data_IF_441853316583
#
_entry.id   IF_441853316583
#
_cell.length_a   1.000
_cell.length_b   1.000
_cell.length_c   1.000
_cell.angle_alpha   90.00
_cell.angle_beta   90.00
_cell.angle_gamma   90.00
#
_symmetry.space_group_name_H-M   'P 1'
#
loop_
_entity.id
_entity.type
_entity.pdbx_description
1 polymer ?
2 non-polymer ?
3 non-polymer ?
4 water ?
#
# COMPACT_ATOMS: atom_id res chain seq x y z
N UNK A 2 16.55 -19.76 -5.59
CA UNK A 2 16.32 -18.37 -5.07
C UNK A 2 17.22 -18.04 -3.88
N UNK A 3 17.53 -16.74 -3.74
CA UNK A 3 18.40 -16.27 -2.68
C UNK A 3 17.64 -15.97 -1.40
N UNK A 4 16.32 -15.82 -1.51
CA UNK A 4 15.47 -15.52 -0.36
C UNK A 4 15.35 -16.71 0.59
N UNK A 5 16.15 -16.68 1.66
CA UNK A 5 16.19 -17.79 2.61
C UNK A 5 15.83 -17.36 4.04
N UNK A 6 15.13 -16.23 4.15
CA UNK A 6 14.56 -15.79 5.43
C UNK A 6 15.60 -15.76 6.54
N UNK A 7 16.74 -15.11 6.26
CA UNK A 7 17.84 -14.99 7.21
C UNK A 7 17.57 -13.86 8.19
N UNK A 8 17.87 -14.08 9.47
CA UNK A 8 17.88 -12.98 10.42
C UNK A 8 19.00 -11.98 10.16
N UNK A 9 18.63 -10.73 9.89
CA UNK A 9 19.63 -9.73 9.54
C UNK A 9 20.29 -9.16 10.79
N UNK A 10 21.57 -9.44 10.98
CA UNK A 10 22.30 -9.01 12.17
C UNK A 10 23.81 -8.93 11.89
N UNK A 11 24.51 -8.11 12.65
CA UNK A 11 25.99 -8.08 12.60
C UNK A 11 26.57 -7.60 11.29
N UNK A 12 27.63 -8.27 10.82
CA UNK A 12 28.32 -7.87 9.60
C UNK A 12 27.37 -7.80 8.42
N UNK A 13 26.51 -8.80 8.30
CA UNK A 13 25.55 -8.86 7.20
C UNK A 13 24.64 -7.64 7.21
N UNK A 14 24.12 -7.29 8.38
CA UNK A 14 23.34 -6.07 8.54
C UNK A 14 24.08 -4.81 8.09
N UNK A 15 25.34 -4.68 8.48
CA UNK A 15 26.09 -3.48 8.11
C UNK A 15 26.32 -3.43 6.61
N UNK A 16 26.54 -4.57 5.99
CA UNK A 16 26.81 -4.60 4.54
C UNK A 16 25.55 -4.39 3.71
N UNK A 17 24.44 -4.97 4.17
CA UNK A 17 23.14 -4.77 3.52
C UNK A 17 22.73 -3.30 3.59
N UNK A 18 22.71 -2.73 4.78
CA UNK A 18 22.33 -1.33 4.95
C UNK A 18 23.35 -0.41 4.26
N UNK A 19 24.62 -0.80 4.34
CA UNK A 19 25.70 -0.07 3.66
C UNK A 19 25.42 0.10 2.18
N UNK A 20 25.12 -1.00 1.51
CA UNK A 20 24.90 -1.00 0.06
C UNK A 20 23.63 -0.23 -0.29
N UNK A 21 22.62 -0.35 0.57
CA UNK A 21 21.28 0.18 0.26
C UNK A 21 21.35 1.67 0.01
N UNK A 22 20.68 2.13 -1.03
CA UNK A 22 20.57 3.55 -1.29
C UNK A 22 19.34 4.12 -0.60
N UNK A 23 18.38 3.26 -0.27
CA UNK A 23 17.10 3.73 0.21
C UNK A 23 16.28 2.59 0.74
N UNK A 24 15.29 2.92 1.54
CA UNK A 24 14.43 1.93 2.19
C UNK A 24 13.01 2.35 2.01
N UNK A 25 12.17 1.42 1.56
CA UNK A 25 10.74 1.61 1.47
C UNK A 25 10.11 0.88 2.66
N UNK A 26 9.22 1.55 3.39
CA UNK A 26 8.56 0.95 4.54
C UNK A 26 7.05 0.96 4.30
N UNK A 27 6.35 -0.10 4.69
CA UNK A 27 4.93 0.05 5.08
C UNK A 27 4.89 0.77 6.44
N UNK A 28 3.69 1.17 6.84
CA UNK A 28 3.52 1.98 8.04
C UNK A 28 2.89 1.19 9.19
N UNK A 29 1.64 0.78 9.02
CA UNK A 29 0.97 -0.07 10.03
C UNK A 29 1.68 -1.40 10.16
N UNK A 30 1.95 -1.84 11.37
CA UNK A 30 2.62 -3.12 11.56
C UNK A 30 4.14 -3.01 11.54
N UNK A 31 4.66 -1.85 11.11
CA UNK A 31 6.10 -1.66 10.85
C UNK A 31 6.67 -0.50 11.66
N UNK A 32 6.05 0.67 11.52
CA UNK A 32 6.46 1.87 12.25
C UNK A 32 5.68 1.95 13.56
N UNK A 33 4.44 1.46 13.53
CA UNK A 33 3.56 1.55 14.69
C UNK A 33 2.50 0.48 14.63
N UNK A 34 1.84 0.26 15.77
CA UNK A 34 0.65 -0.58 15.84
C UNK A 34 -0.43 0.20 16.61
N UNK A 35 -1.56 0.45 15.94
CA UNK A 35 -2.57 1.36 16.47
C UNK A 35 -2.01 2.72 16.84
N UNK A 36 -2.07 3.06 18.13
CA UNK A 36 -1.63 4.38 18.60
C UNK A 36 -0.19 4.37 19.11
N UNK A 37 0.46 3.22 19.05
CA UNK A 37 1.76 3.08 19.69
C UNK A 37 2.86 2.89 18.66
N UNK A 38 3.78 3.84 18.58
CA UNK A 38 4.97 3.68 17.75
C UNK A 38 5.82 2.48 18.19
N UNK A 39 6.45 1.80 17.24
CA UNK A 39 7.41 0.77 17.58
C UNK A 39 8.64 1.45 18.21
N UNK A 40 8.98 1.09 19.47
CA UNK A 40 10.13 1.76 20.10
C UNK A 40 11.40 1.68 19.23
N UNK A 41 12.06 2.82 19.04
CA UNK A 41 13.24 2.86 18.17
C UNK A 41 12.95 3.19 16.71
N UNK A 42 11.68 3.15 16.30
CA UNK A 42 11.38 3.44 14.89
C UNK A 42 11.71 4.88 14.45
N UNK A 43 11.29 5.89 15.22
CA UNK A 43 11.58 7.27 14.85
C UNK A 43 13.09 7.49 14.77
N UNK A 44 13.83 6.83 15.65
CA UNK A 44 15.28 6.94 15.67
C UNK A 44 15.91 6.32 14.43
N UNK A 45 15.38 5.18 13.99
CA UNK A 45 15.92 4.55 12.80
C UNK A 45 15.78 5.52 11.64
N UNK A 46 14.64 6.20 11.56
CA UNK A 46 14.41 7.09 10.41
C UNK A 46 15.40 8.26 10.43
N UNK A 47 15.66 8.78 11.61
CA UNK A 47 16.65 9.84 11.81
C UNK A 47 18.02 9.39 11.33
N UNK A 48 18.42 8.20 11.77
CA UNK A 48 19.72 7.64 11.41
C UNK A 48 19.87 7.39 9.91
N UNK A 49 18.83 6.87 9.27
CA UNK A 49 18.83 6.72 7.82
C UNK A 49 19.12 8.04 7.10
N UNK A 50 18.42 9.09 7.47
CA UNK A 50 18.61 10.42 6.88
C UNK A 50 20.06 10.89 7.04
N UNK A 51 20.61 10.68 8.24
CA UNK A 51 21.96 11.12 8.59
C UNK A 51 23.05 10.22 8.00
N UNK A 52 22.64 9.09 7.44
CA UNK A 52 23.53 8.24 6.64
C UNK A 52 23.35 8.53 5.15
N UNK A 53 22.50 9.52 4.84
CA UNK A 53 22.19 9.90 3.46
C UNK A 53 21.37 8.88 2.65
N UNK A 54 20.63 8.03 3.35
CA UNK A 54 19.77 7.05 2.67
C UNK A 54 18.31 7.53 2.61
N UNK A 55 17.67 7.33 1.46
CA UNK A 55 16.30 7.82 1.25
C UNK A 55 15.33 6.89 1.98
N UNK A 56 14.24 7.47 2.50
CA UNK A 56 13.13 6.69 3.09
C UNK A 56 11.84 7.09 2.41
N UNK A 57 11.11 6.11 1.91
CA UNK A 57 9.77 6.36 1.40
C UNK A 57 8.80 5.38 2.05
N UNK A 58 7.52 5.71 1.99
CA UNK A 58 6.51 4.95 2.70
C UNK A 58 5.39 4.56 1.75
N UNK A 59 4.94 3.31 1.86
CA UNK A 59 4.08 2.71 0.85
C UNK A 59 2.98 1.88 1.51
N UNK A 60 1.78 2.47 1.66
CA UNK A 60 0.71 1.91 2.47
C UNK A 60 -0.45 1.50 1.56
N UNK A 61 -1.04 0.33 1.81
CA UNK A 61 -2.32 0.01 1.14
C UNK A 61 -3.55 0.70 1.72
N UNK A 62 -3.37 1.42 2.82
CA UNK A 62 -4.49 2.06 3.52
C UNK A 62 -5.12 3.19 2.71
N UNK A 63 -6.40 3.05 2.36
CA UNK A 63 -7.07 4.02 1.48
C UNK A 63 -7.98 4.97 2.24
N UNK A 64 -7.86 5.02 3.56
CA UNK A 64 -8.79 5.81 4.36
C UNK A 64 -8.45 7.30 4.38
N UNK A 65 -7.18 7.65 4.25
CA UNK A 65 -6.77 9.05 4.34
C UNK A 65 -6.15 9.57 3.04
N UNK A 66 -6.61 10.75 2.64
CA UNK A 66 -5.89 11.58 1.69
C UNK A 66 -4.52 11.97 2.26
N UNK A 67 -3.59 12.29 1.37
CA UNK A 67 -2.22 12.52 1.78
C UNK A 67 -2.02 13.47 2.99
N UNK A 68 -2.69 14.63 2.99
CA UNK A 68 -2.45 15.54 4.11
C UNK A 68 -2.78 14.92 5.49
N UNK A 69 -3.87 14.15 5.57
CA UNK A 69 -4.25 13.54 6.85
C UNK A 69 -3.40 12.31 7.12
N UNK A 70 -2.92 11.67 6.06
CA UNK A 70 -1.90 10.63 6.22
C UNK A 70 -0.60 11.20 6.82
N UNK A 71 -0.19 12.38 6.35
CA UNK A 71 1.00 13.02 6.94
C UNK A 71 0.78 13.29 8.44
N UNK A 72 -0.44 13.70 8.78
CA UNK A 72 -0.78 14.02 10.17
C UNK A 72 -0.63 12.76 10.99
N UNK A 73 -1.15 11.66 10.43
CA UNK A 73 -1.10 10.37 11.08
C UNK A 73 0.35 10.04 11.45
N UNK A 74 1.27 10.22 10.51
CA UNK A 74 2.70 10.00 10.78
C UNK A 74 3.21 10.86 11.92
N UNK A 75 2.93 12.16 11.84
CA UNK A 75 3.40 13.11 12.86
C UNK A 75 2.79 12.82 14.24
N UNK A 76 1.52 12.43 14.26
CA UNK A 76 0.81 12.15 15.51
C UNK A 76 1.50 11.00 16.25
N UNK A 77 2.00 10.03 15.49
CA UNK A 77 2.60 8.82 16.06
C UNK A 77 4.09 8.95 16.36
N UNK A 78 4.65 10.12 16.08
CA UNK A 78 5.99 10.50 16.55
C UNK A 78 7.04 10.60 15.45
N UNK A 79 6.59 10.60 14.20
CA UNK A 79 7.50 10.64 13.07
C UNK A 79 7.57 12.05 12.47
N UNK A 80 8.67 12.76 12.71
CA UNK A 80 8.72 14.23 12.61
C UNK A 80 8.65 14.87 11.22
N UNK A 81 9.68 15.66 10.90
CA UNK A 81 9.97 16.12 9.54
C UNK A 81 9.99 15.13 8.39
N UNK A 82 8.90 14.37 8.23
CA UNK A 82 8.62 13.76 6.95
C UNK A 82 7.99 14.79 6.03
N UNK A 83 8.28 14.69 4.74
CA UNK A 83 7.60 15.49 3.74
C UNK A 83 6.46 14.67 3.17
N UNK A 84 5.34 15.32 2.88
CA UNK A 84 4.19 14.58 2.39
C UNK A 84 4.50 13.82 1.10
N UNK A 85 5.46 14.33 0.33
CA UNK A 85 5.88 13.72 -0.92
C UNK A 85 6.53 12.34 -0.72
N UNK A 86 6.91 12.01 0.52
CA UNK A 86 7.53 10.70 0.78
C UNK A 86 6.47 9.62 0.96
N UNK A 87 5.21 10.04 1.10
CA UNK A 87 4.13 9.12 1.49
C UNK A 87 3.29 8.69 0.29
N UNK A 88 3.20 7.39 0.07
CA UNK A 88 2.38 6.85 -1.02
C UNK A 88 1.32 5.89 -0.44
N UNK A 89 0.07 6.13 -0.80
CA UNK A 89 -1.00 5.24 -0.37
C UNK A 89 -1.74 4.67 -1.56
N UNK A 90 -2.55 3.65 -1.31
CA UNK A 90 -3.40 3.12 -2.37
C UNK A 90 -4.43 4.14 -2.85
N UNK A 91 -4.86 5.05 -1.98
CA UNK A 91 -5.83 6.07 -2.38
C UNK A 91 -5.18 7.02 -3.41
N UNK A 92 -3.99 7.50 -3.09
CA UNK A 92 -3.24 8.38 -3.99
C UNK A 92 -2.97 7.70 -5.32
N UNK A 93 -2.54 6.46 -5.25
CA UNK A 93 -2.17 5.71 -6.45
C UNK A 93 -3.39 5.23 -7.26
N UNK A 94 -4.52 5.00 -6.59
CA UNK A 94 -5.79 4.78 -7.31
C UNK A 94 -6.21 5.99 -8.13
N UNK A 95 -6.04 7.18 -7.57
CA UNK A 95 -6.42 8.40 -8.28
C UNK A 95 -5.55 8.57 -9.52
N UNK A 96 -4.26 8.38 -9.34
CA UNK A 96 -3.32 8.41 -10.46
C UNK A 96 -3.81 7.49 -11.58
N UNK A 97 -4.02 6.22 -11.23
CA UNK A 97 -4.37 5.19 -12.20
C UNK A 97 -5.65 5.55 -12.96
N UNK A 98 -6.67 6.00 -12.25
CA UNK A 98 -7.93 6.35 -12.86
C UNK A 98 -7.73 7.52 -13.84
N UNK A 99 -6.91 8.51 -13.46
CA UNK A 99 -6.55 9.59 -14.40
C UNK A 99 -5.93 9.04 -15.71
N UNK A 100 -5.07 8.04 -15.56
CA UNK A 100 -4.35 7.43 -16.69
C UNK A 100 -5.22 6.54 -17.58
N UNK A 101 -6.26 5.96 -17.00
CA UNK A 101 -6.95 4.84 -17.65
C UNK A 101 -8.42 5.08 -17.96
N UNK A 102 -9.03 6.04 -17.30
CA UNK A 102 -10.47 6.26 -17.45
C UNK A 102 -10.77 6.41 -18.95
N UNK A 103 -11.70 5.59 -19.48
CA UNK A 103 -12.05 5.77 -20.89
C UNK A 103 -12.99 6.96 -21.12
N UNK A 104 -13.27 7.25 -22.39
CA UNK A 104 -14.13 8.37 -22.75
C UNK A 104 -13.37 9.63 -23.17
N UNK A 105 -14.12 10.65 -23.64
CA UNK A 105 -13.55 11.88 -24.18
C UNK A 105 -13.00 12.78 -23.07
N UNK A 106 -12.04 13.66 -23.41
CA UNK A 106 -11.51 14.61 -22.43
C UNK A 106 -12.53 15.67 -22.00
N UNK A 107 -13.73 15.62 -22.56
CA UNK A 107 -14.43 16.84 -22.96
C UNK A 107 -15.91 16.99 -22.59
N UNK A 108 -16.62 15.88 -22.33
CA UNK A 108 -17.08 15.57 -20.97
C UNK A 108 -16.62 14.23 -20.44
N UNK A 109 -15.88 14.26 -19.32
CA UNK A 109 -15.26 13.08 -18.73
C UNK A 109 -16.33 12.15 -18.13
N UNK A 110 -15.97 10.88 -17.99
CA UNK A 110 -16.77 9.94 -17.23
C UNK A 110 -16.62 10.14 -15.73
N UNK A 111 -17.51 9.52 -14.97
CA UNK A 111 -17.51 9.64 -13.53
C UNK A 111 -17.06 8.32 -12.93
N UNK A 112 -16.53 8.38 -11.73
CA UNK A 112 -16.14 7.19 -10.96
C UNK A 112 -17.17 6.95 -9.85
N UNK A 113 -17.74 5.75 -9.82
CA UNK A 113 -18.55 5.29 -8.71
C UNK A 113 -17.63 4.71 -7.63
N UNK A 114 -17.60 5.37 -6.49
CA UNK A 114 -16.64 5.04 -5.46
C UNK A 114 -17.29 4.33 -4.29
N UNK A 115 -16.71 3.20 -3.88
CA UNK A 115 -17.08 2.54 -2.62
C UNK A 115 -15.98 2.82 -1.62
N UNK A 116 -16.19 3.81 -0.78
CA UNK A 116 -15.13 4.34 0.06
C UNK A 116 -15.52 5.62 0.77
N UNK A 117 -14.64 6.08 1.64
CA UNK A 117 -14.99 7.19 2.52
C UNK A 117 -14.47 8.52 2.03
N UNK A 118 -14.58 9.54 2.88
CA UNK A 118 -14.36 10.90 2.44
C UNK A 118 -12.91 11.18 2.08
N UNK A 119 -11.98 10.46 2.70
CA UNK A 119 -10.56 10.67 2.45
C UNK A 119 -10.17 10.16 1.07
N UNK A 120 -10.71 8.99 0.73
CA UNK A 120 -10.53 8.48 -0.62
C UNK A 120 -11.17 9.41 -1.67
N UNK A 121 -12.37 9.90 -1.39
CA UNK A 121 -13.08 10.78 -2.32
C UNK A 121 -12.30 12.08 -2.55
N UNK A 122 -11.67 12.58 -1.48
CA UNK A 122 -10.86 13.81 -1.53
C UNK A 122 -9.62 13.60 -2.41
N UNK A 123 -9.00 12.45 -2.26
CA UNK A 123 -7.83 12.12 -3.05
C UNK A 123 -8.20 12.07 -4.53
N UNK A 124 -9.33 11.45 -4.86
CA UNK A 124 -9.80 11.38 -6.24
C UNK A 124 -10.09 12.75 -6.85
N UNK A 125 -10.78 13.61 -6.11
CA UNK A 125 -11.14 14.92 -6.60
C UNK A 125 -9.88 15.76 -6.83
N UNK A 126 -8.88 15.58 -5.97
CA UNK A 126 -7.61 16.29 -6.10
C UNK A 126 -6.86 15.95 -7.39
N UNK A 127 -7.08 14.75 -7.91
CA UNK A 127 -6.52 14.30 -9.18
C UNK A 127 -7.38 14.75 -10.36
N UNK A 128 -8.46 15.48 -10.07
CA UNK A 128 -9.31 15.99 -11.14
C UNK A 128 -10.39 15.04 -11.62
N UNK A 129 -10.65 13.98 -10.85
CA UNK A 129 -11.68 12.99 -11.23
C UNK A 129 -13.07 13.41 -10.81
N UNK A 130 -14.05 13.11 -11.65
CA UNK A 130 -15.46 13.44 -11.43
C UNK A 130 -16.10 12.22 -10.75
N UNK A 131 -16.80 12.42 -9.63
CA UNK A 131 -17.33 11.29 -8.88
C UNK A 131 -18.84 11.15 -9.03
N UNK A 132 -19.30 9.91 -9.16
CA UNK A 132 -20.74 9.66 -9.21
C UNK A 132 -21.33 10.15 -7.92
N UNK A 133 -22.47 10.82 -8.00
CA UNK A 133 -23.15 11.33 -6.81
C UNK A 133 -22.69 12.71 -6.37
N UNK A 134 -21.74 13.29 -7.10
CA UNK A 134 -21.41 14.71 -6.90
C UNK A 134 -22.46 15.59 -7.58
N UNK A 135 -22.54 16.87 -7.19
CA UNK A 135 -23.57 17.77 -7.74
C UNK A 135 -23.47 17.83 -9.25
N UNK A 136 -24.62 17.75 -9.93
CA UNK A 136 -24.63 17.73 -11.39
C UNK A 136 -24.89 19.12 -11.98
N UNK A 137 -24.58 19.27 -13.26
CA UNK A 137 -24.54 20.59 -13.89
C UNK A 137 -25.93 21.14 -14.20
N UNK A 138 -26.14 22.42 -13.89
CA UNK A 138 -27.21 23.22 -14.47
C UNK A 138 -28.41 22.44 -14.96
N UNK A 142 -26.73 13.44 -14.71
CA UNK A 142 -25.92 12.30 -14.26
C UNK A 142 -24.96 11.86 -15.37
N UNK A 143 -23.66 12.13 -15.17
CA UNK A 143 -22.63 11.62 -16.08
C UNK A 143 -22.59 10.10 -16.15
N UNK A 144 -22.19 9.59 -17.31
CA UNK A 144 -21.89 8.19 -17.48
C UNK A 144 -20.78 7.75 -16.51
N UNK A 145 -21.06 6.70 -15.74
CA UNK A 145 -20.05 6.10 -14.88
C UNK A 145 -19.14 5.23 -15.73
N UNK A 146 -17.84 5.51 -15.63
CA UNK A 146 -16.84 4.92 -16.50
C UNK A 146 -15.90 4.02 -15.72
N UNK A 147 -15.97 4.10 -14.39
CA UNK A 147 -15.20 3.21 -13.53
C UNK A 147 -15.92 2.99 -12.22
N UNK A 148 -15.72 1.80 -11.66
CA UNK A 148 -16.10 1.51 -10.27
C UNK A 148 -14.81 1.31 -9.50
N UNK A 149 -14.68 2.04 -8.40
CA UNK A 149 -13.51 1.91 -7.56
C UNK A 149 -13.90 1.30 -6.22
N UNK A 150 -13.29 0.17 -5.86
CA UNK A 150 -13.61 -0.45 -4.56
C UNK A 150 -12.48 -0.07 -3.61
N UNK A 151 -12.83 0.73 -2.62
CA UNK A 151 -11.88 1.15 -1.56
C UNK A 151 -12.29 0.59 -0.22
N UNK A 152 -11.65 1.05 0.86
CA UNK A 152 -12.07 0.63 2.20
C UNK A 152 -13.36 1.36 2.59
N UNK A 153 -14.48 0.63 2.58
CA UNK A 153 -15.80 1.27 2.69
C UNK A 153 -16.55 0.75 3.91
N UNK A 154 -16.44 1.47 5.02
CA UNK A 154 -17.11 1.09 6.26
C UNK A 154 -18.63 1.23 6.19
N UNK A 155 -19.12 1.80 5.09
CA UNK A 155 -20.55 1.85 4.83
C UNK A 155 -20.99 1.00 3.63
N UNK A 156 -20.16 0.04 3.26
CA UNK A 156 -20.52 -0.91 2.22
C UNK A 156 -21.92 -1.49 2.54
N UNK A 157 -22.69 -1.71 1.50
CA UNK A 157 -24.06 -2.27 1.60
C UNK A 157 -24.43 -3.11 0.40
N UNK A 158 -25.45 -3.93 0.55
CA UNK A 158 -26.00 -4.65 -0.58
C UNK A 158 -26.39 -3.69 -1.68
N UNK A 159 -27.03 -2.58 -1.32
CA UNK A 159 -27.53 -1.66 -2.35
C UNK A 159 -26.39 -1.11 -3.18
N UNK A 160 -25.28 -0.77 -2.50
CA UNK A 160 -24.08 -0.24 -3.15
C UNK A 160 -23.47 -1.31 -4.06
N UNK A 161 -23.43 -2.54 -3.56
CA UNK A 161 -22.94 -3.65 -4.38
C UNK A 161 -23.80 -3.81 -5.64
N UNK A 162 -25.12 -3.69 -5.46
CA UNK A 162 -26.03 -3.85 -6.58
C UNK A 162 -25.83 -2.73 -7.62
N UNK A 163 -25.63 -1.50 -7.14
CA UNK A 163 -25.39 -0.36 -8.04
C UNK A 163 -24.08 -0.53 -8.81
N UNK A 164 -23.05 -0.97 -8.13
CA UNK A 164 -21.79 -1.28 -8.78
C UNK A 164 -21.96 -2.25 -9.92
N UNK A 165 -22.74 -3.32 -9.71
CA UNK A 165 -22.97 -4.31 -10.75
C UNK A 165 -23.66 -3.69 -11.95
N UNK A 166 -24.56 -2.75 -11.67
CA UNK A 166 -25.30 -2.08 -12.73
C UNK A 166 -24.34 -1.32 -13.61
N UNK A 167 -23.40 -0.60 -13.00
CA UNK A 167 -22.41 0.13 -13.79
C UNK A 167 -21.52 -0.80 -14.57
N UNK A 168 -21.19 -1.94 -13.96
CA UNK A 168 -20.26 -2.90 -14.57
C UNK A 168 -20.88 -3.77 -15.67
N UNK A 169 -22.19 -3.66 -15.88
CA UNK A 169 -22.82 -4.32 -17.02
C UNK A 169 -22.24 -3.82 -18.34
N UNK A 170 -21.69 -2.61 -18.31
CA UNK A 170 -20.97 -2.06 -19.45
C UNK A 170 -19.53 -2.55 -19.40
N UNK A 171 -19.13 -3.38 -20.35
CA UNK A 171 -17.80 -3.98 -20.36
C UNK A 171 -16.69 -2.94 -20.45
N UNK A 172 -17.04 -1.74 -20.88
CA UNK A 172 -16.05 -0.67 -20.99
C UNK A 172 -15.83 0.06 -19.67
N UNK A 173 -16.75 -0.16 -18.72
CA UNK A 173 -16.61 0.43 -17.40
C UNK A 173 -15.51 -0.33 -16.68
N UNK A 174 -14.51 0.39 -16.19
CA UNK A 174 -13.39 -0.21 -15.45
C UNK A 174 -13.85 -0.71 -14.08
N UNK A 175 -13.17 -1.74 -13.58
CA UNK A 175 -13.29 -2.14 -12.18
C UNK A 175 -11.91 -2.08 -11.54
N UNK A 176 -11.76 -1.21 -10.54
CA UNK A 176 -10.45 -0.99 -9.92
C UNK A 176 -10.63 -1.21 -8.43
N UNK A 177 -9.65 -1.84 -7.79
CA UNK A 177 -9.66 -1.90 -6.31
C UNK A 177 -8.41 -1.23 -5.74
N UNK A 178 -8.55 -0.57 -4.61
CA UNK A 178 -7.37 0.08 -4.01
C UNK A 178 -6.37 -0.96 -3.55
N UNK A 179 -6.88 -2.07 -3.02
CA UNK A 179 -6.02 -3.12 -2.51
C UNK A 179 -6.85 -4.40 -2.34
N UNK A 180 -6.19 -5.54 -2.10
CA UNK A 180 -6.90 -6.78 -1.85
C UNK A 180 -6.63 -7.32 -0.44
N UNK A 181 -6.28 -6.45 0.51
CA UNK A 181 -6.00 -6.92 1.89
C UNK A 181 -7.32 -7.50 2.48
N UNK A 182 -7.31 -8.77 2.92
CA UNK A 182 -8.58 -9.43 3.28
C UNK A 182 -9.15 -8.94 4.60
N UNK A 183 -8.28 -8.59 5.55
CA UNK A 183 -8.70 -8.22 6.89
C UNK A 183 -7.49 -7.58 7.57
N UNK A 184 -7.73 -6.99 8.73
CA UNK A 184 -6.66 -6.33 9.47
C UNK A 184 -6.91 -6.56 10.94
N UNK A 185 -5.83 -6.85 11.70
CA UNK A 185 -5.95 -6.96 13.14
C UNK A 185 -5.91 -5.59 13.81
N UNK A 186 -6.81 -5.37 14.77
CA UNK A 186 -6.88 -4.10 15.47
C UNK A 186 -6.19 -4.18 16.83
N UNK A 187 -5.86 -3.02 17.41
CA UNK A 187 -5.05 -2.99 18.64
C UNK A 187 -5.79 -3.58 19.83
N UNK A 188 -7.12 -3.57 19.74
CA UNK A 188 -7.99 -4.25 20.69
C UNK A 188 -8.14 -5.76 20.44
N UNK A 189 -7.28 -6.33 19.59
CA UNK A 189 -7.27 -7.78 19.38
C UNK A 189 -8.30 -8.33 18.39
N UNK A 190 -9.27 -7.52 18.00
CA UNK A 190 -10.26 -7.94 17.02
C UNK A 190 -9.80 -7.66 15.59
N UNK A 191 -10.57 -8.10 14.60
CA UNK A 191 -10.25 -7.83 13.21
C UNK A 191 -11.34 -7.04 12.47
N UNK A 192 -10.91 -6.20 11.54
CA UNK A 192 -11.85 -5.53 10.66
C UNK A 192 -11.69 -6.12 9.26
N UNK A 193 -12.81 -6.28 8.54
CA UNK A 193 -12.73 -6.74 7.16
C UNK A 193 -11.86 -5.76 6.35
N UNK A 194 -11.20 -6.25 5.32
CA UNK A 194 -10.39 -5.36 4.48
C UNK A 194 -11.02 -5.21 3.12
N UNK A 195 -10.43 -4.31 2.32
CA UNK A 195 -10.91 -4.02 0.97
C UNK A 195 -10.99 -5.28 0.11
N UNK A 196 -10.07 -6.22 0.33
CA UNK A 196 -10.10 -7.45 -0.42
C UNK A 196 -11.43 -8.20 -0.24
N UNK A 197 -12.03 -8.12 0.95
CA UNK A 197 -13.29 -8.82 1.17
C UNK A 197 -14.44 -8.15 0.38
N UNK A 198 -14.38 -6.83 0.24
CA UNK A 198 -15.39 -6.08 -0.49
C UNK A 198 -15.16 -6.30 -1.99
N UNK A 199 -13.90 -6.29 -2.41
CA UNK A 199 -13.58 -6.57 -3.80
C UNK A 199 -14.05 -7.96 -4.19
N UNK A 200 -13.93 -8.92 -3.28
CA UNK A 200 -14.39 -10.29 -3.54
C UNK A 200 -15.89 -10.30 -3.86
N UNK A 201 -16.67 -9.51 -3.12
CA UNK A 201 -18.11 -9.46 -3.33
C UNK A 201 -18.39 -8.82 -4.69
N UNK A 202 -17.71 -7.73 -4.97
CA UNK A 202 -17.97 -7.00 -6.23
C UNK A 202 -17.55 -7.82 -7.46
N UNK A 203 -16.41 -8.52 -7.37
CA UNK A 203 -15.94 -9.31 -8.49
C UNK A 203 -16.89 -10.51 -8.69
N UNK A 204 -17.28 -11.15 -7.58
CA UNK A 204 -18.19 -12.30 -7.65
C UNK A 204 -19.53 -11.91 -8.29
N UNK A 205 -20.10 -10.79 -7.87
CA UNK A 205 -21.45 -10.46 -8.28
C UNK A 205 -21.47 -9.95 -9.71
N UNK A 206 -20.35 -9.34 -10.14
CA UNK A 206 -20.28 -8.72 -11.47
C UNK A 206 -19.66 -9.65 -12.51
N UNK A 207 -19.02 -10.71 -12.03
CA UNK A 207 -18.22 -11.60 -12.90
C UNK A 207 -16.99 -10.96 -13.51
N UNK A 208 -16.52 -9.86 -12.91
CA UNK A 208 -15.38 -9.12 -13.47
C UNK A 208 -14.20 -9.16 -12.50
N UNK A 209 -12.98 -9.18 -13.05
CA UNK A 209 -11.76 -9.20 -12.23
C UNK A 209 -11.28 -7.77 -12.06
N UNK A 210 -10.96 -7.38 -10.83
CA UNK A 210 -10.58 -5.98 -10.57
C UNK A 210 -9.10 -5.74 -10.95
N UNK A 211 -8.81 -4.57 -11.50
CA UNK A 211 -7.44 -4.04 -11.48
C UNK A 211 -7.10 -3.64 -10.06
N UNK A 212 -6.05 -4.23 -9.50
CA UNK A 212 -5.63 -3.90 -8.13
C UNK A 212 -4.46 -2.91 -8.11
N UNK A 213 -4.68 -1.78 -7.45
CA UNK A 213 -3.72 -0.68 -7.37
C UNK A 213 -2.57 -1.00 -6.42
N UNK A 214 -2.94 -1.39 -5.21
CA UNK A 214 -1.98 -1.55 -4.11
C UNK A 214 -1.10 -2.77 -4.20
N UNK A 215 -0.18 -2.90 -3.24
CA UNK A 215 0.64 -4.09 -3.09
C UNK A 215 -0.25 -5.31 -2.98
N UNK A 216 0.12 -6.43 -3.63
CA UNK A 216 1.41 -6.75 -4.24
C UNK A 216 1.53 -6.41 -5.73
N UNK A 217 0.60 -5.62 -6.28
CA UNK A 217 0.81 -5.05 -7.64
C UNK A 217 2.14 -4.30 -7.61
N UNK A 218 2.92 -4.38 -8.70
CA UNK A 218 3.96 -3.37 -8.97
C UNK A 218 3.54 -1.93 -9.17
N UNK A 219 2.26 -1.67 -9.39
CA UNK A 219 1.85 -0.30 -9.72
C UNK A 219 2.37 0.79 -8.78
N UNK A 221 5.01 0.98 -7.16
CA UNK A 221 6.43 1.24 -7.40
C UNK A 221 6.62 2.09 -8.65
N UNK A 222 5.77 1.88 -9.65
CA UNK A 222 5.68 2.81 -10.79
C UNK A 222 5.37 4.27 -10.41
N UNK A 223 4.41 4.44 -9.49
CA UNK A 223 4.10 5.77 -8.99
C UNK A 223 5.28 6.39 -8.27
N UNK A 224 5.95 5.62 -7.43
CA UNK A 224 7.15 6.09 -6.73
C UNK A 224 8.25 6.55 -7.70
N UNK A 225 8.50 5.73 -8.72
CA UNK A 225 9.59 5.98 -9.67
C UNK A 225 9.27 7.17 -10.59
N UNK A 226 7.98 7.43 -10.77
CA UNK A 226 7.53 8.64 -11.46
C UNK A 226 8.13 9.88 -10.81
N UNK A 227 8.29 9.84 -9.48
CA UNK A 227 8.59 11.01 -8.67
C UNK A 227 10.04 11.03 -8.16
N UNK A 228 10.62 9.85 -8.03
CA UNK A 228 11.92 9.68 -7.37
C UNK A 228 12.81 8.78 -8.23
N UNK A 229 14.11 9.02 -8.20
CA UNK A 229 15.07 8.06 -8.75
C UNK A 229 15.36 7.00 -7.70
N UNK A 230 14.84 5.80 -7.92
CA UNK A 230 15.17 4.69 -7.07
C UNK A 230 15.60 3.50 -7.90
N UNK A 231 16.75 2.95 -7.56
CA UNK A 231 17.19 1.72 -8.17
C UNK A 231 16.71 0.56 -7.29
N UNK A 232 15.76 -0.23 -7.80
CA UNK A 232 15.22 -1.33 -7.03
C UNK A 232 16.31 -2.28 -6.54
N UNK A 233 17.37 -2.45 -7.33
CA UNK A 233 18.46 -3.35 -6.93
C UNK A 233 19.18 -2.87 -5.68
N UNK A 234 19.05 -1.59 -5.37
CA UNK A 234 19.72 -1.01 -4.22
C UNK A 234 18.73 -0.50 -3.18
N UNK A 235 17.48 -0.99 -3.23
CA UNK A 235 16.45 -0.51 -2.29
C UNK A 235 15.97 -1.69 -1.42
N UNK A 236 15.82 -1.47 -0.12
CA UNK A 236 15.25 -2.48 0.78
C UNK A 236 13.75 -2.21 0.85
N UNK A 238 10.63 -3.07 3.36
CA UNK A 238 10.45 -3.51 4.75
C UNK A 238 8.96 -3.54 5.09
N UNK A 239 8.44 -4.72 5.39
CA UNK A 239 6.99 -4.87 5.60
C UNK A 239 6.70 -5.98 6.58
N UNK A 240 5.45 -6.09 7.02
CA UNK A 240 5.06 -7.10 7.99
C UNK A 240 4.19 -8.19 7.39
N UNK A 241 3.76 -8.01 6.14
CA UNK A 241 2.77 -8.91 5.55
C UNK A 241 3.33 -9.59 4.30
N UNK A 242 3.51 -10.91 4.37
CA UNK A 242 4.20 -11.66 3.32
C UNK A 242 3.50 -11.54 1.98
N UNK A 243 2.19 -11.71 1.99
CA UNK A 243 1.41 -11.81 0.76
C UNK A 243 1.21 -10.47 0.06
N UNK A 244 1.67 -9.40 0.70
CA UNK A 244 1.38 -8.05 0.26
C UNK A 244 2.68 -7.25 0.08
N UNK A 245 3.44 -7.13 1.15
CA UNK A 245 4.72 -6.41 1.16
C UNK A 245 5.86 -7.21 0.58
N UNK A 246 5.99 -8.46 0.98
CA UNK A 246 7.16 -9.24 0.56
C UNK A 246 7.05 -9.67 -0.91
N UNK A 247 5.86 -10.10 -1.30
CA UNK A 247 5.55 -10.34 -2.71
C UNK A 247 5.78 -9.10 -3.58
N UNK A 248 5.31 -7.94 -3.12
CA UNK A 248 5.56 -6.65 -3.80
C UNK A 248 7.07 -6.45 -4.02
N UNK A 249 7.84 -6.61 -2.95
CA UNK A 249 9.29 -6.45 -3.00
C UNK A 249 9.91 -7.30 -4.11
N UNK A 250 9.56 -8.57 -4.14
CA UNK A 250 10.13 -9.49 -5.13
C UNK A 250 9.71 -9.11 -6.54
N UNK A 251 8.46 -8.69 -6.71
CA UNK A 251 7.99 -8.31 -8.03
C UNK A 251 8.73 -7.09 -8.55
N UNK A 252 9.17 -6.23 -7.65
CA UNK A 252 9.87 -4.99 -8.04
C UNK A 252 11.38 -5.15 -8.12
N UNK A 253 11.89 -6.30 -7.68
CA UNK A 253 13.32 -6.57 -7.70
C UNK A 253 14.08 -5.99 -6.52
N UNK A 255 15.38 -5.99 -2.35
CA UNK A 255 15.75 -6.88 -1.25
C UNK A 255 14.67 -6.71 -0.17
N UNK A 256 14.15 -7.82 0.32
CA UNK A 256 12.97 -7.81 1.19
C UNK A 256 13.31 -8.13 2.64
N UNK A 257 12.72 -7.36 3.56
CA UNK A 257 12.94 -7.55 4.99
C UNK A 257 11.57 -7.64 5.65
N UNK A 258 11.29 -8.81 6.22
CA UNK A 258 10.08 -8.98 7.03
C UNK A 258 10.36 -8.50 8.46
N UNK A 259 9.50 -7.63 8.96
CA UNK A 259 9.51 -7.28 10.39
C UNK A 259 8.36 -8.02 11.08
N UNK A 260 8.58 -8.42 12.34
CA UNK A 260 7.68 -9.36 12.98
C UNK A 260 6.67 -8.65 13.88
N UNK A 261 6.66 -7.32 13.79
CA UNK A 261 5.77 -6.48 14.60
C UNK A 261 4.33 -6.38 14.06
N UNK A 262 4.02 -7.11 13.00
CA UNK A 262 2.75 -6.93 12.31
C UNK A 262 2.00 -8.22 12.08
N UNK A 263 1.41 -8.35 10.90
CA UNK A 263 0.51 -9.47 10.59
C UNK A 263 1.20 -10.86 10.47
N UNK A 264 2.26 -10.95 9.66
CA UNK A 264 2.83 -12.26 9.34
C UNK A 264 3.75 -12.73 10.47
N UNK A 265 3.78 -14.05 10.66
CA UNK A 265 4.60 -14.69 11.69
C UNK A 265 5.79 -15.34 11.01
N UNK A 266 6.91 -15.45 11.74
CA UNK A 266 8.13 -16.06 11.21
C UNK A 266 7.86 -17.48 10.67
N UNK A 267 7.03 -18.24 11.38
CA UNK A 267 6.78 -19.62 10.96
C UNK A 267 6.02 -19.70 9.63
N UNK A 268 5.25 -18.67 9.29
CA UNK A 268 4.59 -18.63 8.00
C UNK A 268 5.62 -18.41 6.89
N UNK A 269 6.58 -17.51 7.13
CA UNK A 269 7.69 -17.29 6.19
C UNK A 269 8.44 -18.61 5.95
N UNK A 270 8.77 -19.30 7.04
CA UNK A 270 9.57 -20.52 6.94
C UNK A 270 8.78 -21.65 6.29
N UNK A 271 7.46 -21.64 6.49
CA UNK A 271 6.60 -22.61 5.81
C UNK A 271 6.54 -22.40 4.30
N UNK A 272 6.44 -21.14 3.86
CA UNK A 272 6.52 -20.85 2.43
C UNK A 272 7.85 -21.31 1.83
N UNK A 273 8.94 -21.10 2.58
CA UNK A 273 10.28 -21.50 2.15
C UNK A 273 10.28 -23.01 1.88
N UNK A 274 9.87 -23.76 2.89
CA UNK A 274 9.87 -25.21 2.81
C UNK A 274 9.03 -25.71 1.63
N UNK A 275 8.01 -24.95 1.26
CA UNK A 275 7.14 -25.36 0.16
C UNK A 275 7.63 -24.83 -1.17
N UNK A 276 8.81 -24.22 -1.15
CA UNK A 276 9.41 -23.65 -2.36
C UNK A 276 8.61 -22.50 -2.96
N UNK A 277 7.86 -21.78 -2.12
CA UNK A 277 7.12 -20.62 -2.59
C UNK A 277 7.94 -19.36 -2.34
N UNK A 278 8.99 -19.18 -3.14
CA UNK A 278 10.06 -18.22 -2.82
C UNK A 278 9.62 -16.78 -2.97
N UNK A 279 8.60 -16.54 -3.78
CA UNK A 279 8.05 -15.20 -3.94
C UNK A 279 7.38 -14.68 -2.65
N UNK A 280 7.10 -15.59 -1.71
CA UNK A 280 6.49 -15.19 -0.45
C UNK A 280 7.43 -15.34 0.75
N UNK A 281 8.71 -15.53 0.47
CA UNK A 281 9.74 -15.65 1.50
C UNK A 281 10.61 -14.37 1.50
N UNK A 282 10.83 -13.76 2.68
CA UNK A 282 11.67 -12.55 2.67
C UNK A 282 13.15 -12.93 2.54
N UNK A 283 13.96 -12.03 2.02
CA UNK A 283 15.40 -12.26 2.08
C UNK A 283 15.87 -12.28 3.53
N UNK A 284 15.37 -11.35 4.33
CA UNK A 284 15.85 -11.17 5.71
C UNK A 284 14.64 -10.97 6.58
N UNK A 285 14.78 -11.21 7.89
CA UNK A 285 13.80 -10.69 8.84
C UNK A 285 14.45 -10.01 10.05
N UNK A 286 13.67 -9.19 10.74
CA UNK A 286 14.08 -8.59 12.00
C UNK A 286 12.89 -8.69 12.92
N UNK A 287 13.16 -8.82 14.21
CA UNK A 287 12.08 -8.81 15.18
C UNK A 287 11.26 -7.51 15.10
N UNK A 288 11.96 -6.37 15.10
CA UNK A 288 11.36 -5.06 14.81
C UNK A 288 12.37 -4.21 14.06
N UNK A 289 11.92 -3.11 13.47
CA UNK A 289 12.85 -2.34 12.65
C UNK A 289 13.88 -1.63 13.54
N UNK A 290 13.68 -1.65 14.85
CA UNK A 290 14.70 -1.09 15.74
C UNK A 290 16.01 -1.86 15.57
N UNK A 291 15.90 -3.11 15.15
CA UNK A 291 17.08 -3.95 14.96
C UNK A 291 17.96 -3.46 13.80
N UNK A 292 17.40 -2.63 12.93
CA UNK A 292 18.16 -2.20 11.74
C UNK A 292 19.18 -1.11 12.08
N UNK A 293 18.89 -0.36 13.12
CA UNK A 293 19.52 0.94 13.33
C UNK A 293 21.03 0.80 13.53
N UNK A 294 21.43 -0.26 14.23
CA UNK A 294 22.83 -0.44 14.60
C UNK A 294 23.69 -0.77 13.39
N UNK A 295 23.04 -1.08 12.27
CA UNK A 295 23.77 -1.35 11.03
C UNK A 295 24.24 -0.10 10.32
N UNK A 296 23.81 1.05 10.81
CA UNK A 296 24.07 2.31 10.13
C UNK A 296 25.29 3.01 10.73
#
# INVERSE_FOLDING_TARGET
XSLARCERLRGAALRDVLGRAQGVLFDCDGVLWNGERAVPGAPELLERLARAGKAALFVSNNSRRARPELALRFARLGFGGLRAEQLFSSALCAARLLRQRLPGPPDAPGAVFVLGGEGLRAELRAAGLRLAGDPSAGDGAAPRVRAVLVGYDEHFSFAKLREACAHLRDPECLLVATDRDPWHPLSDGSRTPGTGSLAAAVETASGRQALVVGKPSPYXFECITENFSIDPARTLXVGDRLETDILFGHRCGXTTVLTLTGVSRLEEAQAYLAAGQHDLVPHYYVESIADLTEGLEDEGHHHHHH
#
